data_IF_411435413878
#
_entry.id   IF_411435413878
#
_cell.length_a   1.000
_cell.length_b   1.000
_cell.length_c   1.000
_cell.angle_alpha   90.00
_cell.angle_beta   90.00
_cell.angle_gamma   90.00
#
_symmetry.space_group_name_H-M   'P 1'
#
loop_
_entity.id
_entity.type
_entity.pdbx_description
1 polymer ?
#
# COMPACT_ATOMS: atom_id res chain seq x y z
N UNK A 1 -8.06 29.39 -3.09
CA UNK A 1 -7.03 28.81 -4.12
C UNK A 1 -5.66 29.28 -3.16
N UNK A 2 -5.35 30.32 -2.89
CA UNK A 2 -4.08 30.66 -2.23
C UNK A 2 -3.61 30.26 -0.98
N UNK A 3 -4.78 29.70 -0.02
CA UNK A 3 -4.24 29.08 0.66
C UNK A 3 -3.95 27.52 0.57
N UNK A 4 -3.94 26.85 -0.29
CA UNK A 4 -4.26 25.45 -0.42
C UNK A 4 -2.61 24.87 -0.69
N UNK A 5 -2.09 24.08 0.18
CA UNK A 5 -0.62 23.83 0.05
C UNK A 5 0.34 22.98 -0.70
N UNK A 6 1.11 24.02 -0.99
CA UNK A 6 2.23 23.68 -2.00
C UNK A 6 3.10 22.40 -1.73
N UNK A 7 3.41 21.63 -3.08
CA UNK A 7 4.66 21.27 -2.46
C UNK A 7 5.83 21.53 -2.83
N UNK A 8 6.81 20.84 -2.31
CA UNK A 8 8.46 21.20 -2.77
C UNK A 8 8.88 20.67 -3.89
N UNK A 9 9.15 21.57 -5.09
CA UNK A 9 9.52 21.06 -6.18
C UNK A 9 11.20 20.78 -6.22
N UNK A 10 11.96 21.26 -4.79
CA UNK A 10 13.21 20.66 -5.21
C UNK A 10 13.65 19.42 -5.33
N UNK A 11 12.71 18.63 -4.81
CA UNK A 11 12.73 16.81 -4.65
C UNK A 11 12.27 16.36 -6.06
N UNK A 12 11.37 17.14 -6.59
CA UNK A 12 11.37 16.57 -8.34
C UNK A 12 12.21 16.57 -9.29
N UNK A 13 12.07 15.41 -10.38
CA UNK A 13 13.07 15.81 -11.07
C UNK A 13 12.06 16.97 -12.12
N UNK A 14 13.02 17.42 -13.57
CA UNK A 14 12.38 18.56 -14.26
C UNK A 14 11.10 17.85 -15.13
N UNK A 15 10.90 16.79 -15.30
CA UNK A 15 9.90 16.24 -16.24
C UNK A 15 8.44 15.99 -15.29
N UNK A 16 8.70 15.60 -13.56
CA UNK A 16 7.76 15.61 -13.27
C UNK A 16 7.23 17.25 -12.41
N UNK A 17 8.22 17.91 -12.78
CA UNK A 17 7.88 19.61 -12.22
C UNK A 17 6.99 20.03 -13.66
N UNK A 18 7.56 19.87 -14.88
CA UNK A 18 6.29 20.28 -15.83
C UNK A 18 5.30 19.73 -15.88
N UNK A 19 5.02 18.43 -15.56
CA UNK A 19 3.87 17.49 -15.31
C UNK A 19 2.84 18.06 -14.25
N UNK A 20 3.56 18.79 -12.94
CA UNK A 20 2.70 19.58 -12.05
C UNK A 20 2.08 20.32 -12.27
N UNK A 21 2.98 21.51 -13.24
CA UNK A 21 2.67 22.89 -13.63
C UNK A 21 1.58 22.49 -14.60
N UNK A 22 1.48 21.50 -15.21
CA UNK A 22 0.38 21.48 -16.60
C UNK A 22 -0.92 20.86 -16.17
N UNK A 23 -0.61 20.29 -14.99
CA UNK A 23 -2.09 19.61 -13.98
C UNK A 23 -2.19 21.05 -12.78
N UNK A 24 -1.44 21.63 -12.80
CA UNK A 24 -1.68 23.11 -11.79
C UNK A 24 -1.99 24.28 -12.58
N UNK A 25 -2.10 24.72 -13.64
CA UNK A 25 -2.67 25.18 -14.59
C UNK A 25 -4.49 25.06 -15.40
N UNK A 26 -4.19 23.50 -15.74
CA UNK A 26 -5.45 22.89 -15.70
C UNK A 26 -6.72 23.02 -14.75
N UNK A 27 -6.23 22.79 -13.38
CA UNK A 27 -7.05 23.07 -12.27
C UNK A 27 -7.03 24.66 -12.18
N UNK A 28 -6.44 25.37 -11.90
CA UNK A 28 -6.66 26.98 -11.95
C UNK A 28 -7.38 27.59 -12.91
N UNK A 29 -7.52 27.06 -14.49
CA UNK A 29 -7.87 27.51 -15.49
C UNK A 29 -9.66 27.37 -14.49
N UNK A 30 -10.01 25.98 -14.44
CA UNK A 30 -11.10 25.42 -13.76
C UNK A 30 -11.81 25.88 -12.49
N UNK A 31 -10.97 26.61 -11.71
CA UNK A 31 -11.31 27.11 -10.61
C UNK A 31 -11.98 28.73 -10.93
N UNK A 32 -11.42 29.17 -11.74
CA UNK A 32 -11.61 30.31 -12.98
C UNK A 32 -12.56 30.27 -13.27
N UNK A 33 -13.43 29.18 -13.77
CA UNK A 33 -14.54 28.92 -14.33
C UNK A 33 -14.09 29.20 -16.06
N UNK A 34 -13.33 28.65 -16.39
CA UNK A 34 -12.64 28.38 -17.83
C UNK A 34 -13.54 27.44 -18.47
N UNK A 35 -14.02 27.30 -19.34
CA UNK A 35 -14.95 25.89 -20.33
C UNK A 35 -13.80 24.91 -20.39
N UNK A 36 -14.18 23.44 -20.39
CA UNK A 36 -13.27 22.50 -20.66
C UNK A 36 -13.02 22.44 -22.19
N UNK A 37 -13.35 22.95 -22.73
CA UNK A 37 -12.60 22.65 -24.33
C UNK A 37 -11.71 23.61 -24.15
N UNK A 38 -11.54 24.96 -23.50
CA UNK A 38 -10.66 25.82 -23.29
C UNK A 38 -9.20 25.13 -22.59
N UNK A 39 -9.82 24.95 -21.47
CA UNK A 39 -8.40 23.99 -20.64
C UNK A 39 -7.75 22.96 -21.37
N UNK A 40 -8.60 22.12 -22.31
CA UNK A 40 -8.22 20.90 -22.53
C UNK A 40 -7.23 21.89 -23.67
N UNK A 41 -7.49 22.80 -25.07
CA UNK A 41 -6.35 23.51 -25.78
C UNK A 41 -5.39 23.40 -24.93
N UNK A 42 -5.37 24.29 -23.76
CA UNK A 42 -4.11 25.40 -23.38
C UNK A 42 -3.39 24.16 -22.51
N UNK A 43 -3.73 22.90 -22.30
CA UNK A 43 -3.11 22.05 -21.17
C UNK A 43 -3.19 20.72 -21.71
N UNK A 44 -4.09 20.36 -22.51
CA UNK A 44 -4.10 18.75 -23.01
C UNK A 44 -5.27 17.96 -21.77
N UNK A 45 -5.52 18.60 -20.60
CA UNK A 45 -6.15 17.72 -19.84
C UNK A 45 -7.40 17.76 -19.68
N UNK A 46 -8.30 16.73 -20.60
CA UNK A 46 -9.97 16.30 -20.05
C UNK A 46 -10.65 16.05 -19.32
N UNK A 47 -11.84 16.45 -19.20
CA UNK A 47 -12.78 16.68 -18.48
C UNK A 47 -12.79 15.44 -16.94
N UNK A 48 -12.69 14.71 -17.49
CA UNK A 48 -12.85 13.81 -16.97
C UNK A 48 -11.48 13.05 -15.74
N UNK A 49 -10.31 13.47 -16.27
CA UNK A 49 -9.40 14.06 -15.96
C UNK A 49 -9.31 14.97 -14.66
N UNK A 50 -9.57 16.19 -15.25
CA UNK A 50 -9.56 17.38 -14.47
C UNK A 50 -10.35 17.09 -13.28
N UNK A 51 -11.68 16.57 -13.26
CA UNK A 51 -12.42 16.13 -11.63
C UNK A 51 -11.67 15.24 -11.15
N UNK A 52 -11.04 14.29 -11.83
CA UNK A 52 -10.31 13.50 -10.65
C UNK A 52 -9.03 13.74 -9.92
N UNK A 53 -8.31 14.52 -10.74
CA UNK A 53 -7.52 15.47 -9.83
C UNK A 53 -7.96 16.32 -9.11
N UNK A 54 -9.04 16.96 -9.05
CA UNK A 54 -9.32 17.74 -7.68
C UNK A 54 -10.45 16.87 -6.70
N UNK A 55 -10.87 15.65 -7.15
CA UNK A 55 -12.00 15.20 -6.62
C UNK A 55 -10.95 14.40 -5.05
N UNK A 56 -10.09 13.35 -6.10
CA UNK A 56 -9.98 11.96 -5.65
C UNK A 56 -8.19 12.93 -5.25
N UNK A 57 -7.52 14.06 -5.71
CA UNK A 57 -6.19 14.39 -4.94
C UNK A 57 -5.93 15.71 -4.46
N UNK A 58 -6.73 16.69 -4.62
CA UNK A 58 -6.35 17.85 -4.27
C UNK A 58 -7.38 17.99 -3.16
N UNK A 59 -8.94 17.75 -3.14
CA UNK A 59 -9.41 18.02 -1.58
C UNK A 59 -9.23 16.81 -0.90
N UNK A 60 -8.95 15.79 -0.88
CA UNK A 60 -8.32 14.59 -0.55
C UNK A 60 -7.79 15.15 1.38
N UNK A 61 -8.17 14.24 2.34
CA UNK A 61 -7.24 15.08 3.47
C UNK A 61 -6.43 14.47 3.64
N UNK A 62 -5.40 14.92 3.75
CA UNK A 62 -3.52 14.66 4.22
C UNK A 62 -3.25 14.51 5.47
N UNK A 63 -2.36 13.03 5.96
CA UNK A 63 -2.42 13.14 7.39
C UNK A 63 -1.69 14.17 8.05
N UNK A 64 -1.29 15.44 7.90
CA UNK A 64 -1.37 16.71 8.48
C UNK A 64 -2.92 17.06 9.14
N UNK A 65 -3.84 16.29 8.55
CA UNK A 65 -5.21 16.95 9.01
C UNK A 65 -6.05 18.34 7.95
N UNK A 66 -4.57 18.89 6.85
CA UNK A 66 -5.44 19.36 5.61
C UNK A 66 -5.73 18.64 4.52
N UNK A 67 -6.15 19.69 3.33
CA UNK A 67 -6.31 18.98 2.13
C UNK A 67 -4.93 18.75 1.75
N UNK A 68 -4.66 17.91 0.69
CA UNK A 68 -3.53 17.84 -0.14
C UNK A 68 -3.69 19.04 -0.93
N UNK A 69 -4.60 19.56 -1.70
CA UNK A 69 -4.40 20.79 -2.10
C UNK A 69 -3.64 20.99 -3.29
N UNK A 70 -2.29 21.97 -3.76
CA UNK A 70 -1.78 21.45 -5.11
C UNK A 70 -0.90 20.37 -4.86
N UNK A 71 -0.57 20.03 -3.28
CA UNK A 71 0.65 18.52 -3.75
C UNK A 71 -0.13 17.58 -3.75
N UNK A 72 -1.31 17.11 -4.18
CA UNK A 72 -2.18 16.23 -5.01
C UNK A 72 -1.74 16.17 -6.27
N UNK A 73 -1.23 17.41 -6.70
CA UNK A 73 -0.80 17.17 -8.29
C UNK A 73 0.47 16.32 -8.50
N UNK A 74 1.25 16.60 -7.65
CA UNK A 74 2.16 15.94 -8.23
C UNK A 74 2.40 14.49 -8.62
N UNK A 75 3.18 14.39 -9.55
CA UNK A 75 3.19 12.95 -9.98
C UNK A 75 3.64 11.56 -9.18
N UNK A 76 3.35 10.55 -9.33
CA UNK A 76 3.83 9.25 -8.22
C UNK A 76 3.02 9.34 -6.91
N UNK A 77 2.98 11.03 -6.37
CA UNK A 77 1.90 11.13 -5.61
C UNK A 77 0.95 10.12 -5.48
N UNK A 78 0.29 8.85 -4.01
CA UNK A 78 -0.35 8.15 -4.24
C UNK A 78 -1.16 8.67 -3.14
N UNK A 79 -2.49 9.39 -3.35
CA UNK A 79 -3.34 10.19 -2.28
C UNK A 79 -4.26 9.16 -1.44
N UNK A 80 -4.71 8.32 -2.62
CA UNK A 80 -5.82 7.27 -2.52
C UNK A 80 -5.20 5.83 -2.37
N UNK A 81 -5.26 5.03 -1.66
CA UNK A 81 -4.60 3.60 -1.99
C UNK A 81 -5.66 2.93 -2.70
N UNK A 82 -5.23 2.49 -3.94
CA UNK A 82 -5.74 1.54 -4.60
C UNK A 82 -6.56 0.42 -4.49
N UNK A 83 -8.19 0.17 -4.70
CA UNK A 83 -8.94 -0.68 -4.55
C UNK A 83 -9.17 -1.01 -6.19
N UNK A 84 -8.94 -2.55 -5.87
CA UNK A 84 -9.39 -3.18 -7.52
C UNK A 84 -11.00 -3.29 -7.37
N UNK A 85 -11.74 -3.09 -8.19
CA UNK A 85 -13.46 -3.55 -8.49
C UNK A 85 -13.25 -4.56 -9.17
N UNK A 86 -12.12 -4.73 -10.47
CA UNK A 86 -12.53 -5.36 -11.41
C UNK A 86 -11.16 -6.88 -11.17
N UNK A 87 -11.92 -8.35 -11.63
CA UNK A 87 -11.71 -9.30 -11.41
C UNK A 87 -10.08 -9.36 -11.84
N UNK A 88 -8.84 -10.24 -11.13
CA UNK A 88 -7.60 -10.51 -12.23
C UNK A 88 -8.28 -11.01 -13.44
N UNK A 89 -7.96 -11.30 -14.37
CA UNK A 89 -7.95 -11.56 -15.67
C UNK A 89 -7.00 -12.19 -15.49
N UNK A 90 -6.78 -13.91 -16.22
CA UNK A 90 -5.63 -14.81 -16.56
C UNK A 90 -4.52 -13.44 -17.39
N UNK A 91 -3.31 -13.68 -16.95
CA UNK A 91 -2.30 -13.27 -18.34
C UNK A 91 -1.24 -13.89 -17.97
N UNK A 92 -0.89 -14.26 -19.42
CA UNK A 92 0.99 -14.61 -19.84
C UNK A 92 1.70 -13.86 -19.05
N UNK A 93 1.82 -12.68 -18.40
CA UNK A 93 2.86 -11.79 -18.07
C UNK A 93 2.56 -11.32 -16.67
N UNK A 94 1.67 -11.89 -15.97
CA UNK A 94 1.44 -11.57 -14.39
C UNK A 94 1.04 -10.16 -14.36
N UNK A 95 0.61 -9.18 -15.31
CA UNK A 95 0.51 -7.58 -15.54
C UNK A 95 -0.95 -7.69 -15.07
N UNK A 96 -1.14 -6.35 -14.59
CA UNK A 96 -2.92 -5.91 -14.35
C UNK A 96 -3.07 -7.00 -12.77
N UNK A 97 -2.26 -7.41 -11.98
CA UNK A 97 -2.54 -7.93 -10.80
C UNK A 97 -2.36 -6.82 -9.43
N UNK A 98 -2.24 -6.01 -10.12
CA UNK A 98 -2.60 -4.60 -8.78
C UNK A 98 -3.57 -4.87 -8.15
N UNK A 99 -3.53 -4.45 -6.58
CA UNK A 99 -4.82 -4.79 -5.81
C UNK A 99 -5.44 -6.11 -5.94
N UNK A 100 -4.81 -7.03 -6.49
CA UNK A 100 -5.71 -8.00 -6.40
C UNK A 100 -5.24 -8.57 -5.04
N UNK A 101 -4.28 -8.45 -4.39
CA UNK A 101 -4.37 -9.59 -2.82
C UNK A 101 -5.10 -8.62 -1.95
N UNK A 102 -5.49 -6.61 -1.65
CA UNK A 102 -5.99 -5.66 -0.99
C UNK A 102 -7.97 -6.54 -0.80
N UNK A 103 -7.71 -6.71 -2.64
CA UNK A 103 -9.00 -7.20 -3.14
C UNK A 103 -9.44 -8.31 -2.31
N UNK A 104 -8.67 -9.44 -2.64
CA UNK A 104 -8.92 -10.50 -1.95
C UNK A 104 -9.32 -10.56 0.07
N UNK A 105 -8.33 -9.93 0.51
CA UNK A 105 -8.10 -9.29 1.72
C UNK A 105 -9.79 -8.99 2.39
N UNK A 106 -10.05 -7.83 1.23
CA UNK A 106 -11.68 -7.28 1.61
C UNK A 106 -12.57 -8.16 1.40
N UNK A 107 -12.78 -9.41 0.38
CA UNK A 107 -13.61 -10.08 -0.09
C UNK A 107 -13.23 -11.03 1.01
N UNK A 108 -12.63 -11.50 1.49
CA UNK A 108 -12.71 -12.53 2.73
C UNK A 108 -12.20 -12.52 4.21
N UNK A 109 -12.65 -11.80 5.12
CA UNK A 109 -12.34 -11.41 6.05
C UNK A 109 -12.02 -12.28 6.71
N UNK A 110 -12.86 -13.31 7.21
CA UNK A 110 -12.67 -14.50 7.94
C UNK A 110 -11.40 -15.01 7.49
N UNK A 111 -10.88 -15.42 6.07
CA UNK A 111 -9.50 -16.02 5.82
C UNK A 111 -8.57 -14.89 6.37
N UNK A 112 -8.46 -13.34 6.13
CA UNK A 112 -7.81 -12.30 6.53
C UNK A 112 -7.30 -12.48 7.44
N UNK A 113 -8.04 -12.81 9.21
CA UNK A 113 -8.00 -12.86 9.88
C UNK A 113 -7.22 -13.89 10.34
N UNK A 114 -7.33 -15.11 9.71
CA UNK A 114 -6.98 -16.70 10.18
C UNK A 114 -5.11 -16.07 9.30
N UNK A 115 -5.41 -15.58 8.31
CA UNK A 115 -3.74 -15.53 7.26
C UNK A 115 -2.82 -14.25 8.74
N UNK A 116 -3.71 -13.49 9.30
CA UNK A 116 -2.91 -12.63 10.21
C UNK A 116 -2.17 -13.45 11.56
N UNK A 117 -3.22 -14.18 11.83
CA UNK A 117 -2.88 -15.16 13.00
C UNK A 117 -2.13 -16.16 12.57
N UNK A 118 -1.76 -16.52 11.10
CA UNK A 118 -0.59 -17.60 10.85
C UNK A 118 1.02 -16.83 10.49
N UNK A 119 0.67 -15.45 9.86
CA UNK A 119 1.52 -14.24 9.63
C UNK A 119 2.47 -14.45 10.91
N UNK A 120 1.89 -13.82 12.09
CA UNK A 120 2.72 -13.86 13.44
C UNK A 120 2.56 -14.76 14.63
N UNK A 121 1.94 -15.98 14.00
CA UNK A 121 2.45 -17.73 14.58
C UNK A 121 3.71 -17.70 14.96
N UNK A 122 4.35 -18.07 15.58
CA UNK A 122 5.97 -18.41 16.23
C UNK A 122 5.47 -20.66 15.80
N UNK A 123 6.40 -20.58 15.02
CA UNK A 123 6.43 -21.89 14.80
C UNK A 123 7.61 -22.71 16.06
N UNK A 124 7.23 -23.28 17.13
CA UNK A 124 8.25 -24.00 18.03
C UNK A 124 9.03 -24.72 17.62
N UNK A 125 9.39 -25.16 15.97
CA UNK A 125 10.40 -25.77 15.30
C UNK A 125 11.73 -26.01 16.04
N UNK A 126 12.03 -26.22 16.93
CA UNK A 126 13.72 -25.40 17.33
C UNK A 126 14.62 -26.45 16.98
N UNK A 127 14.73 -27.23 15.77
CA UNK A 127 15.49 -27.79 15.60
C UNK A 127 16.81 -26.88 14.80
N UNK A 128 16.25 -25.80 14.76
CA UNK A 128 17.54 -24.84 14.03
C UNK A 128 17.35 -23.61 13.95
N UNK A 129 17.00 -23.16 15.09
CA UNK A 129 16.92 -21.85 15.83
C UNK A 129 15.80 -20.81 15.09
N UNK A 130 14.99 -21.19 14.14
CA UNK A 130 14.55 -19.93 13.35
C UNK A 130 13.17 -20.52 13.97
N UNK A 131 12.64 -19.57 14.64
CA UNK A 131 11.53 -19.38 14.98
C UNK A 131 10.30 -18.88 14.73
N UNK A 132 10.98 -18.10 12.99
CA UNK A 132 10.08 -17.79 11.73
C UNK A 132 9.97 -18.66 11.01
N UNK A 133 8.48 -19.11 10.80
CA UNK A 133 7.97 -19.83 9.49
C UNK A 133 8.61 -19.48 8.39
N UNK A 134 9.29 -20.16 7.48
CA UNK A 134 9.42 -20.09 6.32
C UNK A 134 8.98 -19.26 5.49
N UNK A 135 8.91 -18.68 4.54
CA UNK A 135 7.63 -17.69 3.86
C UNK A 135 7.09 -18.62 2.69
N UNK A 136 7.95 -20.04 2.47
CA UNK A 136 7.23 -20.73 1.40
C UNK A 136 6.43 -21.50 2.12
N UNK A 137 6.62 -21.71 3.10
CA UNK A 137 5.31 -22.92 3.90
C UNK A 137 4.46 -22.03 4.12
N UNK A 138 4.61 -20.69 4.78
CA UNK A 138 3.35 -19.80 4.74
C UNK A 138 2.56 -19.59 3.27
N UNK A 139 3.33 -19.05 1.80
CA UNK A 139 2.84 -19.72 1.10
C UNK A 139 1.84 -20.46 0.58
N UNK A 140 2.06 -22.13 0.52
CA UNK A 140 1.96 -23.35 0.33
C UNK A 140 0.45 -23.04 1.38
N UNK A 141 0.27 -23.09 2.53
CA UNK A 141 -0.79 -22.92 3.54
C UNK A 141 -1.67 -21.75 2.90
N UNK A 142 -1.44 -20.83 2.27
CA UNK A 142 -2.01 -19.47 1.74
C UNK A 142 -2.55 -20.00 0.95
N UNK A 143 -2.21 -21.09 -0.43
CA UNK A 143 -2.53 -21.73 -1.43
C UNK A 143 -3.70 -22.60 -1.22
N UNK A 144 -2.83 -23.80 -0.34
CA UNK A 144 -3.93 -24.90 0.23
C UNK A 144 -5.20 -24.31 0.71
N UNK A 145 -5.37 -23.38 1.70
CA UNK A 145 -6.89 -22.60 2.37
C UNK A 145 -7.92 -22.21 1.07
N UNK A 146 -7.08 -21.62 0.13
CA UNK A 146 -7.74 -20.84 -1.29
C UNK A 146 -8.12 -21.95 -2.02
N UNK A 147 -7.38 -23.20 -2.45
CA UNK A 147 -8.06 -24.51 -2.71
C UNK A 147 -9.37 -24.94 -2.23
N UNK A 148 -8.81 -24.87 -0.74
CA UNK A 148 -10.15 -25.29 0.03
C UNK A 148 -11.90 -24.25 -0.33
N UNK A 149 -11.69 -23.40 -0.53
CA UNK A 149 -12.02 -21.94 -0.31
C UNK A 149 -12.60 -21.95 -2.16
N UNK A 150 -12.10 -23.07 -3.07
CA UNK A 150 -12.81 -23.13 -3.92
C UNK A 150 -12.11 -22.03 -5.60
N UNK A 151 -11.25 -21.33 -4.80
CA UNK A 151 -10.54 -20.43 -6.11
C UNK A 151 -10.01 -20.79 -7.23
N UNK A 152 -8.99 -21.68 -6.67
CA UNK A 152 -8.48 -22.59 -8.19
C UNK A 152 -9.47 -22.97 -8.97
N UNK A 153 -10.31 -23.77 -8.41
CA UNK A 153 -11.63 -24.16 -9.14
C UNK A 153 -12.73 -22.81 -10.18
N UNK A 154 -12.42 -21.52 -9.58
CA UNK A 154 -13.29 -20.41 -10.12
C UNK A 154 -12.32 -19.99 -10.92
N UNK A 155 -10.85 -20.12 -11.07
CA UNK A 155 -10.03 -19.80 -12.06
C UNK A 155 -9.59 -18.37 -10.96
N UNK A 156 -9.81 -18.24 -9.88
CA UNK A 156 -9.43 -16.81 -9.72
C UNK A 156 -8.12 -16.42 -8.77
N UNK A 157 -7.53 -14.86 -8.87
CA UNK A 157 -6.24 -14.87 -8.18
C UNK A 157 -6.10 -16.19 -7.15
N UNK A 158 -5.08 -16.27 -6.37
CA UNK A 158 -3.59 -16.45 -7.38
C UNK A 158 -3.61 -17.26 -8.38
N UNK A 159 -4.57 -18.16 -8.28
CA UNK A 159 -4.07 -19.21 -9.09
C UNK A 159 -4.24 -18.87 -10.96
N UNK A 160 -4.66 -17.63 -11.27
CA UNK A 160 -4.37 -16.91 -12.47
C UNK A 160 -2.90 -16.47 -13.29
N UNK A 161 -2.24 -16.74 -12.38
CA UNK A 161 -0.55 -16.20 -12.57
C UNK A 161 0.04 -17.16 -12.24
N UNK A 162 1.69 -17.11 -13.03
CA UNK A 162 2.33 -18.19 -12.72
C UNK A 162 2.95 -18.02 -11.26
N UNK A 163 3.59 -16.87 -10.18
CA UNK A 163 3.99 -16.93 -9.31
C UNK A 163 3.12 -17.12 -8.16
N UNK A 164 1.87 -17.15 -8.65
CA UNK A 164 0.72 -17.76 -7.35
C UNK A 164 0.75 -16.56 -6.60
N UNK A 165 0.96 -15.48 -6.46
CA UNK A 165 0.67 -14.37 -5.84
C UNK A 165 1.91 -14.17 -4.35
N UNK A 166 2.93 -14.85 -4.71
CA UNK A 166 3.95 -14.90 -3.61
C UNK A 166 4.54 -14.13 -3.58
N UNK A 167 5.21 -12.82 -4.15
CA UNK A 167 5.55 -11.77 -3.97
C UNK A 167 4.54 -10.52 -3.22
N UNK A 168 3.11 -11.07 -3.42
CA UNK A 168 2.24 -10.12 -3.18
C UNK A 168 1.68 -10.39 -1.57
N UNK A 169 2.15 -12.15 -1.23
CA UNK A 169 1.60 -12.48 0.09
C UNK A 169 3.29 -11.80 1.08
N UNK A 170 4.38 -11.98 0.75
CA UNK A 170 5.24 -11.60 1.71
C UNK A 170 5.29 -10.23 1.54
N UNK A 171 4.81 -8.88 0.84
CA UNK A 171 4.72 -7.54 0.67
C UNK A 171 3.57 -7.31 2.44
N UNK A 172 2.75 -8.09 2.22
CA UNK A 172 1.31 -8.11 3.03
C UNK A 172 2.04 -9.17 4.60
N UNK A 173 2.91 -9.91 4.32
CA UNK A 173 3.25 -10.36 5.88
C UNK A 173 4.14 -9.25 6.23
N UNK A 174 4.96 -8.85 5.94
CA UNK A 174 6.34 -7.85 6.55
C UNK A 174 5.29 -6.38 6.65
N UNK A 175 4.23 -6.04 6.20
CA UNK A 175 4.04 -5.30 6.72
C UNK A 175 2.31 -5.62 7.78
N UNK A 176 2.30 -6.98 7.79
CA UNK A 176 1.42 -7.12 9.71
C UNK A 176 2.49 -7.51 9.93
N UNK A 177 3.93 -7.84 9.92
CA UNK A 177 4.33 -7.38 11.09
C UNK A 177 5.07 -6.29 11.92
N UNK A 178 5.40 -5.42 10.78
CA UNK A 178 5.47 -4.00 10.64
C UNK A 178 4.76 -3.21 11.54
N UNK A 179 3.81 -4.07 11.46
CA UNK A 179 2.57 -3.47 11.91
C UNK A 179 2.41 -3.74 14.02
N UNK A 180 3.06 -4.83 14.19
CA UNK A 180 3.29 -5.83 15.62
C UNK A 180 5.20 -5.69 15.53
N UNK A 181 6.08 -4.87 16.11
CA UNK A 181 7.07 -4.97 16.26
C UNK A 181 7.46 -5.90 17.78
N UNK A 182 6.85 -5.90 18.29
CA UNK A 182 6.75 -6.81 19.65
C UNK A 182 6.65 -8.27 19.36
N UNK A 183 5.56 -8.45 18.71
CA UNK A 183 5.56 -9.49 17.79
C UNK A 183 6.53 -10.59 16.78
N UNK A 184 6.80 -9.06 16.11
CA UNK A 184 7.89 -9.44 14.95
C UNK A 184 9.58 -9.70 15.33
N UNK A 185 9.43 -8.90 16.59
CA UNK A 185 10.69 -9.24 17.76
C UNK A 185 10.94 -10.93 18.28
N UNK A 186 10.02 -10.75 18.87
CA UNK A 186 9.88 -12.39 18.93
C UNK A 186 9.95 -13.94 17.82
N UNK A 187 9.13 -13.14 16.79
CA UNK A 187 9.54 -14.06 15.85
C UNK A 187 10.98 -14.13 15.38
N UNK A 188 12.10 -12.79 14.65
CA UNK A 188 13.05 -13.04 14.77
C UNK A 188 14.50 -13.49 15.33
N UNK A 189 14.19 -13.01 17.12
CA UNK A 189 15.16 -12.97 17.89
C UNK A 189 15.05 -13.72 18.85
N UNK A 190 13.93 -13.89 19.13
CA UNK A 190 13.20 -14.92 19.94
C UNK A 190 12.34 -14.42 21.33
N UNK A 191 12.51 -15.12 22.41
CA UNK A 191 11.74 -15.13 23.77
C UNK A 191 12.76 -13.85 24.25
N UNK A 192 14.09 -13.59 24.39
CA UNK A 192 14.72 -12.72 24.65
C UNK A 192 14.75 -10.97 24.00
N UNK A 193 14.78 -10.78 22.64
CA UNK A 193 14.34 -9.71 22.30
C UNK A 193 13.36 -9.22 22.05
N UNK A 194 12.49 -9.68 22.17
CA UNK A 194 10.64 -9.18 22.68
C UNK A 194 10.93 -8.73 24.16
N UNK A 195 11.80 -9.72 24.95
CA UNK A 195 11.49 -9.04 26.68
C UNK A 195 12.53 -7.54 26.22
N UNK A 196 13.43 -7.74 25.63
CA UNK A 196 14.19 -6.29 25.35
C UNK A 196 13.68 -5.41 24.64
N UNK A 197 12.73 -5.46 23.98
CA UNK A 197 12.06 -4.11 23.31
C UNK A 197 10.83 -4.18 23.91
N UNK A 198 10.07 -4.88 24.98
CA UNK A 198 9.07 -4.63 25.74
C UNK A 198 9.77 -3.96 27.53
N UNK A 199 10.61 -4.28 27.66
CA UNK A 199 11.49 -3.71 28.78
C UNK A 199 12.31 -2.46 29.13
N UNK A 200 13.27 -2.54 27.29
CA UNK A 200 14.51 -1.41 27.29
C UNK A 200 15.01 -2.44 28.08
N UNK A 201 16.62 -2.30 27.34
CA UNK A 201 17.79 -2.71 27.78
C UNK A 201 18.66 -2.17 29.42
N UNK A 202 17.88 -0.89 29.38
CA UNK A 202 18.29 -1.01 30.46
C UNK A 202 19.60 0.16 30.46
N UNK A 203 19.93 -0.04 28.99
CA UNK A 203 21.51 0.84 28.94
C UNK A 203 21.15 1.97 28.66
N UNK A 204 20.00 2.49 27.48
CA UNK A 204 19.89 3.95 27.02
C UNK A 204 18.69 4.29 27.33
N UNK A 205 18.39 4.66 28.67
CA UNK A 205 17.55 6.05 29.68
C UNK A 205 18.25 6.80 29.17
N UNK A 206 17.45 8.08 28.64
CA UNK A 206 18.22 9.67 29.13
C UNK A 206 18.44 9.92 30.14
N UNK A 207 19.32 9.81 30.65
CA UNK A 207 19.73 10.78 32.34
C UNK A 207 19.19 11.40 32.34
N UNK A 208 17.91 11.82 32.70
CA UNK A 208 17.35 13.03 33.05
C UNK A 208 18.51 13.88 34.20
N UNK A 209 18.91 14.01 33.71
CA UNK A 209 19.61 15.30 34.81
C UNK A 209 19.22 16.35 35.39
N UNK A 210 19.23 16.24 36.39
CA UNK A 210 18.22 17.60 37.46
C UNK A 210 18.35 18.49 36.84
#
# INVERSE_FOLDING_TARGET
>A
IEQWPHPDLGTLDQTDVERFLKRKEAVTLYLQGSAYAEIYAATGHQARHLNRLIRERCMHIHPDGRIYGWRGLVPGVHVVKYQRHIKVRATDNGRGTAGAMANLLQMEPDFTKLLDKQIVKTCPDLKLGEIRRPRHALWTWFLKELRARGYETRNEWPFTVESMGYMSLCRYADAVLSDNPVKAARIVGGPQLEKKMVSGDGINRPVHQP
#
